data_IF_783407248838
#
_entry.id   IF_783407248838
#
_cell.length_a   1.000
_cell.length_b   1.000
_cell.length_c   1.000
_cell.angle_alpha   90.00
_cell.angle_beta   90.00
_cell.angle_gamma   90.00
#
_symmetry.space_group_name_H-M   'P 1'
#
loop_
_entity.id
_entity.type
_entity.pdbx_description
1 polymer ?
#
# COMPACT_ATOMS: atom_id res chain seq x y z
N UNK A 1 -12.49 41.06 -18.47
CA UNK A 1 -11.68 41.63 -20.10
C UNK A 1 -11.13 40.26 -20.94
N UNK A 2 -11.08 40.25 -22.03
CA UNK A 2 -11.39 39.14 -22.83
C UNK A 2 -11.40 37.43 -22.93
N UNK A 3 -13.57 37.66 -23.67
CA UNK A 3 -13.48 36.75 -24.16
C UNK A 3 -13.72 37.12 -25.88
N UNK A 4 -13.10 35.95 -26.52
CA UNK A 4 -13.97 35.13 -27.10
C UNK A 4 -13.22 34.13 -27.65
N UNK A 5 -13.82 32.82 -28.31
CA UNK A 5 -14.03 32.79 -29.73
C UNK A 5 -15.26 31.50 -30.03
N UNK A 6 -15.96 32.23 -30.26
CA UNK A 6 -17.13 31.62 -31.27
C UNK A 6 -16.73 30.85 -31.97
N UNK A 7 -17.25 29.25 -32.00
CA UNK A 7 -17.82 28.27 -33.66
C UNK A 7 -19.40 27.98 -33.67
N UNK A 8 -19.72 28.89 -34.72
CA UNK A 8 -21.05 28.69 -35.62
C UNK A 8 -21.10 27.65 -36.55
N UNK A 9 -22.32 26.40 -36.58
CA UNK A 9 -22.62 25.77 -37.29
C UNK A 9 -23.77 25.74 -38.30
N UNK A 10 -23.80 26.01 -39.71
CA UNK A 10 -24.51 26.18 -40.73
C UNK A 10 -25.93 25.21 -40.82
N UNK A 11 -27.12 25.64 -40.50
CA UNK A 11 -27.64 24.36 -41.43
C UNK A 11 -28.19 24.44 -42.72
N UNK A 12 -28.43 23.50 -43.49
CA UNK A 12 -28.68 23.54 -44.84
C UNK A 12 -30.33 22.98 -45.17
N UNK A 13 -30.88 24.76 -46.12
CA UNK A 13 -31.89 24.57 -46.37
C UNK A 13 -32.27 23.31 -47.21
N UNK A 14 -33.57 23.11 -47.09
CA UNK A 14 -34.54 22.23 -48.25
C UNK A 14 -34.10 22.29 -49.77
N UNK A 15 -34.23 21.00 -50.47
CA UNK A 15 -34.60 20.86 -51.65
C UNK A 15 -35.96 20.13 -52.08
N UNK A 16 -36.83 20.61 -53.16
CA UNK A 16 -38.01 19.63 -53.24
C UNK A 16 -37.89 19.29 -54.57
N UNK A 17 -38.03 17.80 -54.90
CA UNK A 17 -38.33 17.26 -55.95
C UNK A 17 -38.63 15.66 -55.90
N UNK A 18 -38.94 15.23 -57.04
CA UNK A 18 -40.48 13.55 -56.56
C UNK A 18 -39.62 12.70 -57.23
N UNK A 19 -40.17 11.57 -56.84
CA UNK A 19 -41.34 10.83 -57.75
C UNK A 19 -40.53 8.93 -57.03
N UNK A 20 -41.92 8.89 -56.59
CA UNK A 20 -42.21 7.11 -57.18
C UNK A 20 -41.29 5.73 -56.57
N UNK A 21 -41.51 5.69 -55.61
CA UNK A 21 -40.94 4.29 -54.91
C UNK A 21 -41.87 3.76 -53.33
N UNK A 22 -42.43 2.92 -54.01
CA UNK A 22 -43.35 1.65 -53.52
C UNK A 22 -42.12 1.34 -52.17
N UNK A 23 -43.38 1.69 -50.52
CA UNK A 23 -42.79 1.59 -49.56
C UNK A 23 -42.81 0.17 -49.01
N UNK A 24 -41.61 -0.81 -49.70
CA UNK A 24 -41.03 -1.79 -48.71
C UNK A 24 -41.58 -2.28 -47.71
N UNK A 25 -41.75 -3.00 -47.05
CA UNK A 25 -42.51 -3.51 -46.20
C UNK A 25 -41.44 -2.80 -45.07
N UNK A 26 -40.32 -2.70 -44.91
CA UNK A 26 -39.51 -3.03 -43.76
C UNK A 26 -39.79 -1.89 -43.04
N UNK A 27 -39.65 -0.25 -44.13
CA UNK A 27 -40.07 0.92 -43.03
C UNK A 27 -41.14 0.69 -42.17
N UNK A 28 -42.20 -0.27 -42.09
CA UNK A 28 -43.17 -0.43 -41.15
C UNK A 28 -42.77 -1.37 -39.64
N UNK A 29 -41.31 -1.89 -39.52
CA UNK A 29 -40.71 -2.70 -38.19
C UNK A 29 -40.02 -1.80 -37.83
N UNK A 30 -39.07 -0.21 -38.49
CA UNK A 30 -38.08 0.63 -37.82
C UNK A 30 -39.03 1.26 -36.54
N UNK A 31 -39.94 1.14 -36.18
CA UNK A 31 -40.61 2.43 -34.92
C UNK A 31 -40.60 0.90 -34.21
N UNK A 32 -41.45 -0.07 -33.93
CA UNK A 32 -41.22 -1.46 -33.63
C UNK A 32 -39.69 -1.79 -33.12
N UNK A 33 -38.58 -1.82 -33.89
CA UNK A 33 -37.40 -2.00 -33.92
C UNK A 33 -36.37 -0.73 -32.47
N UNK A 34 -36.76 0.03 -33.07
CA UNK A 34 -36.35 1.95 -32.73
C UNK A 34 -36.95 1.24 -31.10
N UNK A 35 -38.21 1.13 -30.62
CA UNK A 35 -38.92 1.31 -29.14
C UNK A 35 -38.62 -0.30 -28.68
N UNK A 36 -37.88 -1.19 -29.38
CA UNK A 36 -37.58 -2.49 -28.79
C UNK A 36 -36.27 -1.78 -28.05
N UNK A 37 -35.14 -1.06 -28.78
CA UNK A 37 -34.00 -0.82 -28.78
C UNK A 37 -34.17 0.50 -27.57
N UNK A 38 -35.04 1.57 -27.58
CA UNK A 38 -34.78 2.09 -26.33
C UNK A 38 -35.63 1.41 -25.14
N UNK A 39 -36.63 0.76 -25.32
CA UNK A 39 -37.10 0.05 -24.47
C UNK A 39 -36.18 -1.23 -23.61
N UNK A 40 -34.88 -1.62 -24.26
CA UNK A 40 -33.74 -2.46 -24.29
C UNK A 40 -32.59 -1.90 -23.45
N UNK A 41 -32.58 -0.73 -23.62
CA UNK A 41 -31.62 0.50 -23.30
C UNK A 41 -31.73 0.37 -21.94
N UNK A 42 -32.81 0.64 -20.79
CA UNK A 42 -32.55 0.83 -19.50
C UNK A 42 -32.64 -0.47 -18.92
N UNK A 43 -32.31 -1.13 -19.68
CA UNK A 43 -32.42 -3.01 -18.68
C UNK A 43 -30.86 -3.45 -19.37
N UNK A 44 -29.92 -3.17 -19.66
CA UNK A 44 -28.86 -3.09 -19.77
C UNK A 44 -28.05 -2.03 -18.66
N UNK A 45 -28.42 -1.20 -18.13
CA UNK A 45 -28.11 -0.50 -16.75
C UNK A 45 -28.25 -0.81 -15.51
N UNK A 46 -28.64 -2.15 -15.49
CA UNK A 46 -28.81 -2.33 -14.05
C UNK A 46 -27.34 -2.74 -13.68
N UNK A 47 -26.12 -1.40 -13.09
CA UNK A 47 -25.66 -1.80 -12.36
C UNK A 47 -26.29 -2.29 -10.89
N UNK A 48 -25.38 -3.57 -10.47
CA UNK A 48 -25.61 -4.05 -9.50
C UNK A 48 -26.54 -3.22 -8.48
N UNK A 49 -27.20 -3.38 -7.48
CA UNK A 49 -28.02 -2.84 -6.78
C UNK A 49 -27.10 -2.77 -5.25
N UNK A 50 -26.94 -1.83 -4.22
CA UNK A 50 -26.81 -2.05 -3.21
C UNK A 50 -27.47 -3.57 -2.74
N UNK A 51 -26.51 -4.02 -1.46
CA UNK A 51 -26.75 -5.31 -0.63
C UNK A 51 -28.10 -4.93 0.06
N UNK A 52 -28.92 -5.43 -0.31
CA UNK A 52 -30.24 -5.38 0.27
C UNK A 52 -30.43 -5.35 1.97
N UNK A 53 -29.71 -6.53 2.42
CA UNK A 53 -29.86 -6.51 3.91
C UNK A 53 -28.93 -4.75 4.71
N UNK A 54 -29.59 -4.32 5.57
CA UNK A 54 -29.34 -3.07 5.89
C UNK A 54 -29.53 -2.90 7.71
N UNK A 55 -28.20 -2.33 8.28
CA UNK A 55 -28.33 -2.13 9.68
C UNK A 55 -27.96 -0.63 9.63
N UNK A 56 -28.94 0.23 10.62
CA UNK A 56 -28.56 1.56 11.10
C UNK A 56 -27.86 1.40 12.15
N UNK A 57 -26.95 2.62 12.36
CA UNK A 57 -26.20 3.07 13.60
C UNK A 57 -26.29 4.95 13.75
N UNK A 58 -25.93 5.37 15.07
CA UNK A 58 -26.05 6.84 14.80
C UNK A 58 -25.10 7.07 14.13
N UNK A 59 -24.18 6.31 13.42
CA UNK A 59 -23.25 7.15 12.42
C UNK A 59 -23.17 6.74 11.10
N UNK A 60 -24.03 5.97 10.64
CA UNK A 60 -24.29 5.79 9.72
C UNK A 60 -25.13 4.43 9.40
N UNK A 61 -25.21 3.74 7.72
CA UNK A 61 -25.62 2.22 7.36
C UNK A 61 -24.62 1.53 6.90
N UNK A 62 -24.48 0.49 7.63
CA UNK A 62 -23.91 -0.77 6.91
C UNK A 62 -24.87 -1.73 6.20
N UNK A 63 -24.09 -2.13 5.13
CA UNK A 63 -24.96 -3.03 4.10
C UNK A 63 -24.39 -4.22 3.52
N UNK A 64 -25.51 -5.24 3.50
CA UNK A 64 -24.75 -6.39 2.94
C UNK A 64 -25.45 -8.00 2.34
N UNK A 65 -25.34 -8.69 2.13
CA UNK A 65 -26.38 -10.30 1.48
C UNK A 65 -26.47 -10.77 2.76
N UNK A 66 -26.29 -10.61 4.43
CA UNK A 66 -26.85 -11.32 5.47
C UNK A 66 -27.00 -10.22 6.36
N UNK A 67 -27.78 -10.61 7.52
CA UNK A 67 -27.99 -9.69 8.56
C UNK A 67 -26.46 -9.93 9.78
N UNK A 68 -26.26 -10.71 9.38
CA UNK A 68 -24.88 -11.28 10.06
C UNK A 68 -23.52 -10.48 9.49
N UNK A 69 -23.94 -10.19 8.84
CA UNK A 69 -22.94 -9.21 8.10
C UNK A 69 -22.58 -7.81 8.10
N UNK A 70 -23.93 -7.52 7.68
CA UNK A 70 -24.59 -6.01 7.96
C UNK A 70 -24.03 -5.56 9.60
N UNK A 71 -24.76 -6.48 9.99
CA UNK A 71 -24.25 -6.24 11.74
C UNK A 71 -23.05 -6.19 12.24
N UNK A 72 -22.28 -6.89 11.40
CA UNK A 72 -20.44 -7.05 11.73
C UNK A 72 -20.11 -5.59 11.35
N UNK A 73 -20.25 -5.28 10.18
CA UNK A 73 -20.29 -4.14 9.42
C UNK A 73 -20.63 -3.23 10.48
N UNK A 74 -22.29 -2.89 10.88
CA UNK A 74 -22.11 -1.78 11.79
C UNK A 74 -21.83 -1.74 13.14
N UNK A 75 -21.23 -2.89 13.34
CA UNK A 75 -20.23 -2.34 14.96
C UNK A 75 -19.29 -2.32 14.76
N UNK A 76 -18.62 -2.13 13.62
CA UNK A 76 -17.45 -1.51 13.27
C UNK A 76 -17.47 0.09 13.46
N UNK A 77 -18.61 0.22 12.23
CA UNK A 77 -19.07 1.45 11.64
C UNK A 77 -18.89 2.33 13.35
N UNK A 78 -19.96 1.72 13.73
CA UNK A 78 -20.43 2.53 15.32
C UNK A 78 -18.93 2.94 16.27
N UNK A 79 -18.22 1.48 16.29
CA UNK A 79 -16.94 1.69 17.18
C UNK A 79 -15.69 3.03 16.20
N UNK A 80 -15.52 3.10 15.18
CA UNK A 80 -14.93 3.91 14.46
C UNK A 80 -14.96 4.54 14.22
N UNK A 81 -16.35 5.15 13.42
CA UNK A 81 -16.61 6.75 12.95
C UNK A 81 -16.55 7.46 13.67
N UNK A 82 -17.27 7.44 14.77
CA UNK A 82 -17.07 9.00 16.43
C UNK A 82 -15.52 9.10 16.29
N UNK A 83 -14.42 7.57 16.75
CA UNK A 83 -13.25 8.05 16.81
C UNK A 83 -12.71 8.61 15.93
N UNK A 84 -12.57 8.62 14.04
CA UNK A 84 -12.38 9.65 13.09
C UNK A 84 -12.50 11.02 12.68
N UNK A 85 -14.14 11.14 13.30
CA UNK A 85 -14.31 12.50 13.15
C UNK A 85 -13.81 13.32 14.79
N UNK A 86 -13.53 12.66 15.85
CA UNK A 86 -12.65 12.93 16.84
C UNK A 86 -11.53 13.48 16.91
N UNK A 87 -10.50 12.36 15.91
CA UNK A 87 -9.17 13.07 15.47
C UNK A 87 -8.98 13.89 14.38
N UNK A 88 -9.80 13.90 13.37
CA UNK A 88 -9.56 14.88 12.30
C UNK A 88 -10.11 15.87 12.58
N UNK A 89 -9.63 17.64 12.32
CA UNK A 89 -10.55 18.71 11.86
C UNK A 89 -11.34 18.26 10.71
N UNK A 90 -11.90 19.21 10.63
CA UNK A 90 -12.85 19.52 8.78
C UNK A 90 -13.31 18.04 8.82
N UNK A 91 -13.97 17.76 9.43
CA UNK A 91 -14.73 16.21 9.02
C UNK A 91 -16.28 16.95 8.54
N UNK A 92 -16.47 16.37 7.36
CA UNK A 92 -17.81 16.12 6.71
C UNK A 92 -19.04 15.80 7.71
N UNK A 93 -20.24 16.62 7.57
CA UNK A 93 -20.87 16.23 8.50
C UNK A 93 -22.19 15.01 7.20
N UNK A 94 -21.39 13.75 6.74
CA UNK A 94 -21.87 13.10 5.92
C UNK A 94 -22.88 11.67 6.69
N UNK A 95 -23.72 10.96 6.50
CA UNK A 95 -23.83 9.94 7.42
C UNK A 95 -22.96 8.58 6.46
N UNK A 96 -21.85 8.16 6.81
CA UNK A 96 -21.01 7.23 5.72
C UNK A 96 -22.04 5.78 5.50
N UNK A 97 -22.21 5.47 4.25
CA UNK A 97 -22.79 4.04 3.95
C UNK A 97 -21.95 3.18 3.61
N UNK A 98 -21.39 1.96 4.26
CA UNK A 98 -20.61 0.89 3.83
C UNK A 98 -21.64 -0.12 3.80
N UNK A 99 -21.20 -0.63 2.51
CA UNK A 99 -21.34 -1.87 1.68
C UNK A 99 -20.41 -2.62 2.07
N UNK A 100 -20.70 -3.95 2.35
CA UNK A 100 -20.08 -5.41 2.15
C UNK A 100 -20.05 -6.19 0.79
N UNK A 101 -19.43 -5.71 -0.04
CA UNK A 101 -19.66 -6.09 -1.40
C UNK A 101 -18.98 -7.36 -2.01
N UNK A 102 -19.56 -8.27 -3.05
CA UNK A 102 -18.72 -9.00 -3.84
C UNK A 102 -18.07 -8.29 -4.73
N UNK A 103 -17.11 -7.45 -5.10
CA UNK A 103 -16.52 -6.42 -6.05
C UNK A 103 -16.53 -7.43 -7.42
N UNK A 104 -17.45 -9.45 -7.67
CA UNK A 104 -17.46 -9.25 -9.36
C UNK A 104 -18.66 -8.29 -10.11
N UNK A 105 -19.11 -7.88 -8.86
CA UNK A 105 -20.54 -7.16 -9.56
C UNK A 105 -20.08 -6.08 -9.90
N UNK A 106 -18.88 -5.53 -10.11
CA UNK A 106 -18.31 -3.69 -10.73
C UNK A 106 -17.14 -4.61 -11.58
N UNK A 107 -17.32 -4.20 -12.73
CA UNK A 107 -16.21 -5.18 -14.26
C UNK A 107 -14.76 -3.96 -13.34
N UNK A 108 -14.60 -3.07 -13.49
CA UNK A 108 -14.09 -2.61 -12.64
C UNK A 108 -13.07 -2.76 -11.87
N UNK A 109 -13.50 -3.29 -10.95
CA UNK A 109 -13.35 -3.99 -9.50
C UNK A 109 -12.10 -5.03 -9.49
N UNK A 110 -13.36 -5.80 -10.07
CA UNK A 110 -13.39 -7.50 -10.83
C UNK A 110 -11.89 -7.40 -11.17
N UNK A 111 -11.84 -6.64 -12.22
CA UNK A 111 -10.23 -6.83 -12.60
C UNK A 111 -8.66 -5.84 -11.65
N UNK A 112 -9.59 -6.18 -10.53
CA UNK A 112 -9.07 -5.23 -9.23
C UNK A 112 -8.42 -6.09 -8.23
N UNK A 113 -8.17 -7.10 -8.12
CA UNK A 113 -8.04 -8.09 -7.11
C UNK A 113 -7.56 -7.42 -5.82
N UNK A 114 -6.37 -6.56 -5.90
CA UNK A 114 -5.48 -5.95 -4.93
C UNK A 114 -6.54 -4.97 -4.04
N UNK A 115 -7.58 -4.32 -4.40
CA UNK A 115 -8.59 -3.09 -4.22
C UNK A 115 -9.20 -4.35 -3.21
N UNK A 116 -9.18 -3.63 -1.69
CA UNK A 116 -9.70 -4.09 -0.74
C UNK A 116 -11.28 -3.19 -0.52
N UNK A 117 -10.77 -1.66 0.10
CA UNK A 117 -11.81 -0.63 -0.04
C UNK A 117 -11.89 -0.11 -1.33
N UNK A 118 -12.84 0.80 -0.97
CA UNK A 118 -13.05 1.76 -2.05
C UNK A 118 -13.94 2.87 -1.55
N UNK A 119 -13.10 3.97 -0.99
CA UNK A 119 -14.77 5.36 -1.06
C UNK A 119 -15.09 6.26 -2.19
N UNK A 120 -16.46 6.61 -2.11
CA UNK A 120 -16.18 7.70 -3.20
C UNK A 120 -16.46 9.04 -2.16
N UNK A 121 -15.91 9.53 -2.73
CA UNK A 121 -15.45 11.18 -2.13
C UNK A 121 -16.87 11.86 -2.04
N UNK A 122 -16.93 12.70 -0.99
CA UNK A 122 -18.69 13.61 -0.76
C UNK A 122 -19.52 12.96 -0.93
N UNK A 123 -19.63 11.73 -1.37
CA UNK A 123 -21.35 10.45 -1.31
C UNK A 123 -21.35 9.87 0.17
N UNK A 124 -19.82 9.54 1.15
CA UNK A 124 -20.34 8.75 2.02
C UNK A 124 -20.45 7.39 1.82
N UNK A 125 -20.41 7.45 0.70
CA UNK A 125 -20.26 5.60 0.05
C UNK A 125 -18.99 4.97 0.53
N UNK A 126 -18.87 3.95 1.23
CA UNK A 126 -17.55 3.14 1.05
C UNK A 126 -18.12 1.26 0.65
N UNK A 127 -17.26 0.87 -0.30
CA UNK A 127 -17.37 -0.40 -0.55
C UNK A 127 -15.93 -1.13 0.16
N UNK A 128 -16.40 -2.51 0.92
CA UNK A 128 -15.57 -3.24 1.30
C UNK A 128 -15.97 -4.68 0.35
N UNK A 129 -14.71 -5.39 -0.02
CA UNK A 129 -15.53 -6.61 -0.25
C UNK A 129 -15.55 -7.61 0.70
N UNK A 130 -16.13 -8.08 0.08
CA UNK A 130 -17.09 -8.97 1.23
C UNK A 130 -16.01 -10.17 1.63
N UNK A 131 -14.87 -11.17 0.70
CA UNK A 131 -14.08 -11.83 0.66
C UNK A 131 -13.13 -11.38 1.57
N UNK A 132 -12.64 -10.45 1.90
CA UNK A 132 -11.55 -9.46 2.57
C UNK A 132 -12.01 -9.14 3.76
N UNK A 133 -13.60 -9.48 4.08
CA UNK A 133 -13.81 -9.35 5.86
C UNK A 133 -13.03 -10.56 6.62
N UNK A 134 -11.60 -9.77 7.41
CA UNK A 134 -10.93 -10.98 8.48
C UNK A 134 -10.06 -9.78 8.91
N UNK A 135 -8.93 -10.49 9.10
CA UNK A 135 -8.24 -9.99 10.76
C UNK A 135 -8.07 -8.39 10.38
N UNK A 136 -7.73 -7.80 9.28
CA UNK A 136 -7.95 -6.64 8.85
C UNK A 136 -9.02 -5.82 8.42
N UNK A 137 -10.51 -6.10 8.52
CA UNK A 137 -11.47 -5.24 8.46
C UNK A 137 -11.63 -4.10 9.18
N UNK A 138 -10.93 -3.81 10.81
CA UNK A 138 -11.04 -2.48 11.23
C UNK A 138 -10.60 -1.93 10.76
N UNK A 139 -8.80 -2.25 10.02
CA UNK A 139 -7.81 -1.07 9.76
C UNK A 139 -8.36 -0.82 7.89
N UNK A 140 -8.92 -1.57 7.34
CA UNK A 140 -9.51 -1.46 5.90
C UNK A 140 -10.96 -0.59 6.16
N UNK A 141 -11.63 -0.61 6.69
CA UNK A 141 -12.90 0.23 7.40
C UNK A 141 -12.27 1.71 7.76
N UNK A 142 -11.39 2.00 8.79
CA UNK A 142 -11.12 3.39 9.31
C UNK A 142 -10.41 3.71 8.47
N UNK A 143 -9.26 3.49 7.05
CA UNK A 143 -8.81 3.84 6.10
C UNK A 143 -9.67 4.06 5.34
N UNK A 144 -11.13 3.61 4.61
CA UNK A 144 -12.20 3.90 3.79
C UNK A 144 -12.70 5.58 4.72
N UNK A 145 -12.87 5.47 5.96
CA UNK A 145 -13.82 6.25 6.41
C UNK A 145 -13.04 7.64 6.72
N UNK A 146 -11.79 7.58 6.81
CA UNK A 146 -10.86 8.76 6.56
C UNK A 146 -11.62 9.59 5.26
N UNK A 147 -11.54 8.67 4.28
CA UNK A 147 -11.65 9.32 2.40
C UNK A 147 -13.20 9.83 2.22
N UNK A 148 -14.28 8.79 3.33
CA UNK A 148 -15.55 9.58 3.03
C UNK A 148 -15.29 10.65 4.03
N UNK A 149 -14.77 10.87 5.24
CA UNK A 149 -15.29 11.99 5.93
C UNK A 149 -14.24 13.35 6.06
N UNK A 150 -13.12 13.21 5.14
CA UNK A 150 -12.22 14.32 5.16
C UNK A 150 -13.01 15.76 4.20
N UNK A 151 -13.13 16.65 4.64
CA UNK A 151 -13.72 17.71 4.72
C UNK A 151 -12.80 18.65 3.35
N UNK A 152 -13.68 19.44 2.91
CA UNK A 152 -13.29 20.62 1.78
C UNK A 152 -11.72 21.06 2.22
N UNK A 153 -11.65 21.34 3.32
CA UNK A 153 -10.13 21.99 4.05
C UNK A 153 -9.01 20.93 3.91
N UNK A 154 -9.49 20.11 3.97
CA UNK A 154 -8.69 18.69 3.06
C UNK A 154 -7.82 18.63 1.73
N UNK A 155 -9.13 19.08 1.00
CA UNK A 155 -8.68 18.69 -0.59
C UNK A 155 -7.22 19.66 -1.13
N UNK A 156 -6.62 20.38 -0.71
CA UNK A 156 -5.15 20.77 -1.12
C UNK A 156 -4.34 19.31 -1.03
N UNK A 157 -4.53 18.69 0.01
CA UNK A 157 -3.18 17.82 0.30
C UNK A 157 -3.18 16.55 -0.74
N UNK A 158 -1.81 16.69 -1.25
CA UNK A 158 -1.46 15.55 -2.21
C UNK A 158 -2.34 14.48 -1.95
N UNK A 159 -2.05 13.37 -3.07
CA UNK A 159 -3.10 12.67 -3.24
C UNK A 159 -2.60 10.77 -2.53
N UNK A 160 -0.94 10.97 -2.40
CA UNK A 160 -0.14 10.05 -1.82
C UNK A 160 -0.09 10.54 -0.79
N UNK A 161 -0.16 12.09 -0.47
CA UNK A 161 -0.09 12.30 1.42
C UNK A 161 -1.40 12.09 1.66
N UNK A 162 -2.84 12.12 0.96
CA UNK A 162 -4.05 11.43 1.46
C UNK A 162 -4.19 10.08 1.59
N UNK A 163 -3.93 9.32 0.77
CA UNK A 163 -3.72 7.64 1.53
C UNK A 163 -3.06 7.20 2.51
N UNK A 164 -1.85 8.33 2.90
CA UNK A 164 -0.94 8.50 3.76
C UNK A 164 -1.53 8.59 5.04
N UNK A 165 -2.36 9.70 5.10
CA UNK A 165 -3.31 9.64 6.34
C UNK A 165 -3.94 8.99 6.47
N UNK A 166 -5.02 8.26 5.52
CA UNK A 166 -5.70 7.47 6.22
C UNK A 166 -5.27 5.94 6.54
N UNK A 167 -4.28 5.58 6.10
CA UNK A 167 -3.04 4.55 6.60
C UNK A 167 -2.78 5.29 7.71
N UNK A 168 -2.55 6.34 8.21
CA UNK A 168 -1.75 7.04 9.74
C UNK A 168 -3.08 6.96 11.15
N UNK A 169 -4.32 7.12 10.41
CA UNK A 169 -5.06 7.38 10.83
C UNK A 169 -5.60 5.83 11.79
N UNK A 170 -5.76 5.05 10.62
CA UNK A 170 -6.52 3.71 10.65
C UNK A 170 -4.88 3.04 11.70
N UNK A 171 -3.71 3.34 11.69
CA UNK A 171 -2.57 2.64 11.98
C UNK A 171 -2.57 2.96 13.92
N UNK A 172 -3.57 3.78 14.26
CA UNK A 172 -3.71 4.62 15.44
C UNK A 172 -4.84 3.94 16.31
N UNK A 173 -5.87 4.10 15.27
CA UNK A 173 -7.43 3.23 15.42
C UNK A 173 -7.45 1.88 15.62
N UNK A 174 -6.36 1.25 15.15
CA UNK A 174 -6.14 -0.26 14.67
C UNK A 174 -4.97 -0.71 15.22
N UNK A 175 -4.94 -0.48 16.58
CA UNK A 175 -2.99 -0.88 17.06
C UNK A 175 -2.22 -2.32 16.71
N UNK A 176 -3.30 -3.24 16.67
CA UNK A 176 -3.17 -4.54 16.21
C UNK A 176 -3.07 -5.05 14.90
N UNK A 177 -3.08 -4.08 14.34
CA UNK A 177 -2.65 -4.46 12.52
C UNK A 177 -1.52 -3.03 12.03
N UNK A 178 -1.78 -2.32 12.93
CA UNK A 178 -0.31 -1.58 12.74
C UNK A 178 0.83 -1.88 12.52
N UNK A 179 1.21 -2.63 13.27
CA UNK A 179 3.02 -3.24 12.76
C UNK A 179 2.81 -3.79 11.34
N UNK A 180 1.83 -4.61 10.78
CA UNK A 180 1.99 -5.29 9.54
C UNK A 180 1.85 -4.37 8.50
N UNK A 181 0.61 -3.12 8.85
CA UNK A 181 0.67 -1.97 7.57
C UNK A 181 1.82 -1.08 7.57
N UNK A 182 2.63 -0.80 9.03
CA UNK A 182 3.87 0.09 9.38
C UNK A 182 4.67 -0.86 8.49
N UNK A 183 5.14 -2.39 8.38
CA UNK A 183 6.01 -2.84 7.31
C UNK A 183 6.32 -3.16 6.43
N UNK A 184 5.01 -2.77 6.06
CA UNK A 184 4.73 -2.85 4.59
C UNK A 184 4.97 -1.47 4.15
N UNK A 185 4.59 -0.17 4.82
CA UNK A 185 4.94 0.74 4.24
C UNK A 185 6.13 1.15 4.13
N UNK A 186 6.81 0.90 5.13
CA UNK A 186 8.35 1.38 5.70
C UNK A 186 8.90 0.40 4.32
N UNK A 187 8.68 -1.06 4.22
CA UNK A 187 9.77 -1.85 2.52
C UNK A 187 9.71 -1.16 1.45
N UNK A 188 8.34 -0.65 1.35
CA UNK A 188 7.54 0.08 0.30
C UNK A 188 8.86 1.50 0.02
N UNK A 189 8.31 2.16 0.80
CA UNK A 189 9.23 3.56 1.19
C UNK A 189 10.87 3.03 1.21
N UNK A 190 11.35 2.22 1.94
CA UNK A 190 12.64 1.75 1.92
C UNK A 190 13.43 1.23 0.48
N UNK A 191 12.92 1.07 -0.91
CA UNK A 191 13.21 0.23 -2.17
C UNK A 191 13.38 1.56 -2.78
N UNK A 192 13.40 2.62 -2.76
CA UNK A 192 13.03 3.85 -2.76
C UNK A 192 14.50 4.30 -3.14
N UNK A 193 15.96 4.59 -1.94
CA UNK A 193 16.73 4.41 -1.50
C UNK A 193 17.51 3.97 -0.40
N UNK A 194 17.29 2.93 0.66
CA UNK A 194 17.73 2.27 1.78
C UNK A 194 18.03 0.84 0.71
N UNK A 195 17.34 0.30 0.27
CA UNK A 195 17.23 -0.94 -0.35
C UNK A 195 17.42 -2.04 1.34
N UNK A 196 17.18 -3.40 1.03
CA UNK A 196 16.45 -4.16 2.26
C UNK A 196 18.17 -5.40 1.86
N UNK A 197 18.63 -5.68 2.85
CA UNK A 197 19.76 -6.48 2.91
C UNK A 197 19.07 -8.06 4.08
N UNK A 198 20.28 -8.97 3.78
CA UNK A 198 19.98 -10.19 4.67
C UNK A 198 21.51 -10.39 4.36
N UNK A 199 21.89 -10.32 6.43
CA UNK A 199 22.94 -10.54 7.06
C UNK A 199 23.53 -11.70 7.41
N UNK A 200 23.77 -12.76 7.02
CA UNK A 200 24.57 -14.19 7.16
C UNK A 200 25.56 -14.17 7.74
N UNK A 201 25.44 -15.35 9.18
CA UNK A 201 26.74 -14.89 9.91
C UNK A 201 26.78 -16.56 10.79
N UNK A 202 27.73 -17.03 10.03
CA UNK A 202 28.42 -18.43 10.40
C UNK A 202 29.65 -18.71 11.05
N UNK A 203 29.70 -19.92 11.70
CA UNK A 203 30.82 -19.98 11.98
C UNK A 203 31.14 -21.37 10.45
N UNK A 204 32.36 -21.52 10.15
CA UNK A 204 33.08 -22.62 9.18
C UNK A 204 33.94 -23.51 9.49
N UNK A 205 33.37 -24.67 9.18
CA UNK A 205 34.33 -25.86 9.27
C UNK A 205 35.95 -25.59 10.26
N UNK A 206 36.01 -25.53 11.42
CA UNK A 206 37.18 -25.29 12.27
C UNK A 206 37.85 -23.89 12.19
N UNK A 207 36.75 -23.08 11.96
CA UNK A 207 36.96 -21.37 12.17
C UNK A 207 36.82 -21.42 13.69
N UNK A 208 37.52 -20.20 14.22
CA UNK A 208 37.44 -19.50 15.24
C UNK A 208 36.82 -18.43 15.30
N UNK A 209 36.50 -17.95 14.05
CA UNK A 209 36.23 -16.42 13.69
C UNK A 209 34.53 -16.54 13.42
N UNK A 210 33.50 -15.72 13.42
CA UNK A 210 32.39 -15.92 12.98
C UNK A 210 32.67 -15.08 11.44
N UNK A 211 32.04 -15.83 10.22
CA UNK A 211 32.54 -15.32 8.86
C UNK A 211 30.41 -14.37 8.78
N UNK A 212 30.94 -13.28 8.45
CA UNK A 212 29.36 -12.47 7.71
C UNK A 212 29.43 -11.93 6.72
N UNK A 213 28.36 -12.26 5.84
CA UNK A 213 28.07 -11.68 4.74
C UNK A 213 27.15 -11.06 4.75
N UNK A 214 26.67 -9.50 3.89
CA UNK A 214 25.63 -9.03 3.98
C UNK A 214 25.03 -8.82 1.97
N UNK A 215 24.02 -9.66 2.11
CA UNK A 215 23.51 -10.15 0.49
C UNK A 215 22.31 -8.54 -0.05
N UNK A 216 22.42 -7.59 -0.49
CA UNK A 216 21.35 -6.85 -1.08
C UNK A 216 20.23 -8.11 -1.31
N UNK A 217 19.23 -7.90 -0.99
CA UNK A 217 17.79 -8.47 -1.26
C UNK A 217 16.96 -7.31 -2.22
N UNK A 218 16.85 -6.31 -2.30
CA UNK A 218 16.41 -5.59 -2.96
C UNK A 218 17.44 -4.33 -3.73
N UNK A 219 17.28 -3.74 -4.75
CA UNK A 219 17.91 -3.11 -5.31
C UNK A 219 17.48 -1.73 -4.85
N UNK A 220 18.97 -0.69 -4.38
CA UNK A 220 18.38 0.79 -4.29
C UNK A 220 18.22 1.44 -5.24
N UNK A 221 16.87 2.47 -4.89
CA UNK A 221 15.76 2.23 -6.32
C UNK A 221 16.74 4.01 -6.76
N UNK A 222 16.17 4.96 -7.18
CA UNK A 222 17.01 6.43 -8.12
C UNK A 222 16.17 7.40 -6.70
N UNK A 223 16.02 6.99 -5.60
CA UNK A 223 15.59 8.10 -4.74
C UNK A 223 13.92 8.65 -4.64
N UNK A 224 13.64 9.12 -3.80
CA UNK A 224 12.16 9.79 -4.04
C UNK A 224 11.82 10.67 -5.12
N UNK A 225 10.94 9.99 -5.75
CA UNK A 225 10.18 10.93 -6.57
C UNK A 225 8.94 12.04 -5.79
N UNK A 226 9.92 13.18 -5.51
CA UNK A 226 8.69 14.25 -4.86
C UNK A 226 7.35 14.72 -5.52
N UNK A 227 8.10 14.82 -6.79
CA UNK A 227 7.06 15.37 -8.26
C UNK A 227 5.77 14.35 -8.28
N UNK A 228 6.20 13.13 -8.01
CA UNK A 228 4.71 12.60 -7.96
C UNK A 228 4.39 12.15 -6.78
N UNK A 229 5.02 12.64 -5.71
CA UNK A 229 3.97 12.58 -4.51
C UNK A 229 3.19 13.88 -4.37
N UNK A 230 3.45 14.92 -4.36
CA UNK A 230 3.52 16.25 -5.08
C UNK A 230 1.62 16.52 -5.96
N UNK A 231 1.53 15.24 -6.67
CA UNK A 231 0.05 15.41 -7.29
C UNK A 231 -0.53 15.73 -6.75
N UNK A 232 -1.83 16.42 -7.20
CA UNK A 232 -3.02 16.66 -6.91
C UNK A 232 -3.81 15.63 -6.80
N UNK A 233 -4.97 15.19 -6.59
CA UNK A 233 -6.08 14.04 -7.10
C UNK A 233 -6.79 13.71 -5.81
N UNK A 234 -7.71 12.58 -6.29
CA UNK A 234 -8.69 11.95 -5.65
C UNK A 234 -8.38 10.49 -6.14
N UNK A 235 -7.46 10.08 -5.51
CA UNK A 235 -7.27 8.17 -5.80
C UNK A 235 -6.12 8.85 -6.86
N UNK A 236 -4.66 8.27 -6.37
CA UNK A 236 -3.81 7.71 -7.43
C UNK A 236 -4.07 7.03 -8.65
N UNK A 237 -4.15 6.87 -9.82
CA UNK A 237 -4.30 5.89 -10.99
C UNK A 237 -2.61 6.14 -11.42
N UNK A 238 -1.65 5.29 -10.27
CA UNK A 238 -0.35 4.98 -11.13
C UNK A 238 -0.13 3.56 -11.14
N UNK A 239 0.52 4.33 -12.28
CA UNK A 239 1.22 2.79 -13.17
C UNK A 239 2.46 1.67 -12.11
N UNK A 240 3.15 1.08 -12.82
CA UNK A 240 3.75 -0.21 -12.34
C UNK A 240 4.78 0.28 -11.10
N UNK A 241 4.93 1.45 -10.78
CA UNK A 241 5.75 1.62 -9.16
C UNK A 241 4.39 2.12 -8.12
N UNK A 242 3.72 1.70 -8.12
CA UNK A 242 2.45 2.24 -7.48
C UNK A 242 2.40 1.56 -5.75
N UNK A 243 2.98 0.78 -5.56
CA UNK A 243 3.85 0.62 -4.02
C UNK A 243 4.76 1.29 -3.41
N UNK A 244 5.57 2.05 -4.36
CA UNK A 244 6.72 2.29 -3.54
C UNK A 244 6.01 3.48 -3.12
N UNK A 245 5.60 3.98 -4.24
CA UNK A 245 4.98 5.55 -3.70
C UNK A 245 3.58 5.83 -2.80
N UNK A 246 2.75 4.53 -2.16
CA UNK A 246 2.29 4.50 -1.49
C UNK A 246 2.85 4.95 0.30
N UNK A 247 3.96 3.64 -0.15
CA UNK A 247 5.41 3.57 1.15
C UNK A 247 5.66 5.01 1.58
N UNK A 248 5.89 5.76 0.67
CA UNK A 248 6.68 7.00 0.16
C UNK A 248 5.43 8.25 0.88
N UNK A 249 4.51 8.01 0.70
CA UNK A 249 3.21 8.78 1.18
C UNK A 249 2.86 8.83 2.77
N UNK A 250 2.56 7.45 2.91
CA UNK A 250 2.41 6.98 4.35
C UNK A 250 4.05 7.78 5.06
N UNK A 251 4.88 7.32 5.23
CA UNK A 251 6.26 7.73 5.69
C UNK A 251 5.99 9.08 5.76
N UNK A 252 6.26 10.24 4.60
CA UNK A 252 5.91 11.63 4.70
C UNK A 252 4.93 12.12 5.67
N UNK A 253 3.75 11.37 5.30
CA UNK A 253 2.70 11.47 6.34
C UNK A 253 2.73 11.57 7.91
N UNK A 254 3.19 10.65 8.02
CA UNK A 254 3.82 9.89 9.73
C UNK A 254 4.52 10.75 10.20
N UNK A 255 5.75 11.28 9.39
CA UNK A 255 6.78 11.92 10.17
C UNK A 255 6.46 13.17 10.04
N UNK A 256 5.13 14.45 9.28
CA UNK A 256 4.54 15.71 9.51
C UNK A 256 3.89 15.05 10.30
N UNK A 257 2.78 14.06 10.99
CA UNK A 257 1.52 14.03 11.90
C UNK A 257 2.81 13.81 13.09
N UNK A 258 3.94 13.00 13.43
CA UNK A 258 5.27 13.40 14.63
C UNK A 258 5.53 14.38 15.42
N UNK A 259 5.48 16.06 14.04
CA UNK A 259 6.22 16.80 14.12
C UNK A 259 5.73 17.85 14.30
N UNK A 260 4.41 17.99 13.82
CA UNK A 260 2.79 18.93 14.12
C UNK A 260 1.84 18.39 14.08
N UNK A 261 1.40 17.33 14.41
CA UNK A 261 0.15 16.67 14.55
C UNK A 261 -0.94 16.74 13.61
N UNK A 262 -2.03 16.24 13.54
CA UNK A 262 -2.95 16.62 13.00
C UNK A 262 -3.69 18.16 12.03
N UNK A 263 -3.41 19.01 13.50
CA UNK A 263 -3.83 20.16 13.16
C UNK A 263 -2.60 20.95 12.31
N UNK A 264 -1.63 20.44 12.69
CA UNK A 264 -0.56 21.31 11.84
C UNK A 264 -0.54 20.80 10.71
N UNK A 265 -0.93 19.23 10.35
CA UNK A 265 -0.80 19.27 8.32
C UNK A 265 -2.25 19.84 7.86
N UNK A 266 -3.25 19.82 8.73
CA UNK A 266 -4.50 20.63 8.13
C UNK A 266 -4.03 21.94 8.18
N UNK A 267 -3.17 23.14 9.07
CA UNK A 267 -3.18 23.93 8.85
C UNK A 267 -1.97 24.57 7.52
N UNK A 268 -1.35 23.38 6.99
CA UNK A 268 -0.69 23.58 6.13
C UNK A 268 -1.64 23.29 4.36
N UNK A 269 -2.74 22.83 4.87
CA UNK A 269 -3.77 22.61 3.91
C UNK A 269 -4.70 24.17 4.07
N UNK A 270 -4.81 24.39 5.13
CA UNK A 270 -5.81 25.90 4.84
C UNK A 270 -5.00 27.13 4.33
N UNK A 271 -3.26 27.09 4.64
CA UNK A 271 -2.50 28.01 4.13
C UNK A 271 -2.33 28.03 2.98
N UNK A 272 -2.35 26.83 2.35
CA UNK A 272 -2.13 26.65 0.64
C UNK A 272 -3.70 27.08 0.03
N UNK A 273 -4.89 26.74 0.50
CA UNK A 273 -6.32 27.40 0.15
C UNK A 273 -5.94 28.51 0.42
N UNK A 274 -5.63 29.52 0.97
CA UNK A 274 -5.57 31.14 1.24
C UNK A 274 -4.48 31.88 0.64
N UNK A 275 -3.60 30.69 0.19
CA UNK A 275 -2.61 30.89 -0.90
C UNK A 275 -3.16 31.10 -2.40
N UNK A 276 -3.99 29.79 -2.79
CA UNK A 276 -4.39 30.05 -4.10
C UNK A 276 -4.17 28.94 -4.78
N UNK A 277 -3.00 27.48 -4.04
CA UNK A 277 -2.32 27.06 -4.18
C UNK A 277 -3.08 25.24 -4.09
N UNK A 278 -2.96 24.71 -4.93
CA UNK A 278 -3.41 23.17 -5.02
C UNK A 278 -2.28 22.10 -5.59
N UNK A 279 -1.64 21.19 -5.64
CA UNK A 279 -2.01 20.91 -4.12
C UNK A 279 -0.62 21.89 -3.13
N UNK A 280 -1.08 21.15 -1.40
CA UNK A 280 0.35 21.68 -0.48
C UNK A 280 1.63 21.52 -1.08
N UNK A 281 2.41 22.61 -0.98
CA UNK A 281 4.10 22.43 -2.04
C UNK A 281 4.61 21.29 -1.08
N UNK A 282 5.30 20.55 -1.92
CA UNK A 282 6.07 19.66 -1.03
C UNK A 282 7.13 19.59 -0.28
N UNK A 283 7.61 21.17 -0.51
CA UNK A 283 8.93 21.85 -0.15
C UNK A 283 8.55 22.16 1.42
N UNK A 284 6.97 22.43 1.35
CA UNK A 284 6.11 23.03 2.82
C UNK A 284 6.29 21.40 3.96
N UNK A 285 5.70 20.51 2.61
CA UNK A 285 5.49 18.93 3.86
C UNK A 285 7.17 18.43 4.26
N UNK A 286 7.77 18.44 3.28
CA UNK A 286 8.97 17.50 4.15
C UNK A 286 9.54 18.86 4.78
N UNK A 287 9.48 20.25 5.20
CA UNK A 287 9.99 20.78 5.93
C UNK A 287 9.17 20.89 7.29
N UNK A 288 7.83 20.25 7.24
CA UNK A 288 6.93 19.86 8.35
C UNK A 288 7.69 18.53 9.06
N UNK A 289 8.11 17.64 8.25
CA UNK A 289 8.27 15.59 8.10
C UNK A 289 9.59 15.83 8.78
N UNK A 290 10.50 17.33 8.51
CA UNK A 290 11.85 17.11 8.80
C UNK A 290 13.24 16.02 7.78
N UNK A 291 12.19 16.28 6.45
CA UNK A 291 13.34 15.51 5.70
C UNK A 291 13.78 16.82 4.21
N UNK A 292 14.04 17.88 4.38
CA UNK A 292 14.18 19.12 3.78
C UNK A 292 15.81 18.78 3.17
N UNK A 293 16.56 18.35 4.40
CA UNK A 293 17.97 18.21 4.52
C UNK A 293 17.95 16.77 3.90
N UNK A 294 18.72 16.63 2.36
CA UNK A 294 18.89 15.74 1.31
C UNK A 294 18.58 14.50 1.65
N UNK A 295 19.06 13.91 0.80
CA UNK A 295 18.32 12.53 0.28
C UNK A 295 19.15 11.66 1.73
N UNK A 296 20.22 11.58 2.29
CA UNK A 296 19.98 10.79 3.30
C UNK A 296 18.99 11.07 4.93
N UNK A 297 17.95 12.12 4.45
CA UNK A 297 17.26 12.12 5.41
C UNK A 297 16.19 11.43 5.57
N UNK A 298 15.82 10.79 4.00
CA UNK A 298 15.16 9.76 4.06
C UNK A 298 15.57 8.71 4.47
N UNK A 299 16.44 8.30 4.52
CA UNK A 299 17.28 6.90 4.76
C UNK A 299 17.02 6.86 5.96
N UNK A 300 17.48 7.81 6.51
CA UNK A 300 17.38 8.09 8.10
C UNK A 300 16.21 7.70 8.59
N UNK A 301 15.67 8.62 8.25
CA UNK A 301 13.67 8.45 8.35
C UNK A 301 13.37 6.73 8.16
N UNK A 302 13.26 6.38 7.09
CA UNK A 302 13.21 4.97 6.85
C UNK A 302 13.61 4.25 8.56
N UNK A 303 14.86 4.34 8.47
CA UNK A 303 15.74 3.42 9.02
C UNK A 303 15.24 3.39 10.91
N UNK A 304 15.46 4.70 11.06
CA UNK A 304 14.71 5.18 12.70
C UNK A 304 13.07 4.63 13.01
N UNK A 305 12.40 4.25 11.92
CA UNK A 305 10.75 3.75 12.28
C UNK A 305 11.16 1.81 12.41
N UNK A 306 12.20 1.70 11.60
CA UNK A 306 11.94 -0.26 11.91
C UNK A 306 12.99 -0.26 12.77
N UNK A 307 11.54 -1.10 13.71
CA UNK A 307 11.50 -1.89 14.67
C UNK A 307 12.27 -3.34 14.50
N UNK A 308 12.36 -4.31 15.29
CA UNK A 308 12.71 -5.46 15.13
C UNK A 308 10.90 -5.99 14.86
N UNK A 309 10.02 -5.72 15.51
CA UNK A 309 8.53 -5.94 15.43
C UNK A 309 8.45 -5.77 14.06
N UNK A 310 8.47 -4.90 13.57
CA UNK A 310 8.06 -4.54 11.93
C UNK A 310 8.68 -5.54 10.65
N UNK A 311 10.32 -5.42 11.46
CA UNK A 311 11.31 -6.90 10.14
C UNK A 311 10.37 -7.84 10.80
N UNK A 312 9.89 -8.48 11.86
CA UNK A 312 9.25 -9.70 11.85
C UNK A 312 7.98 -9.55 10.91
N UNK A 313 7.34 -8.64 11.43
CA UNK A 313 6.14 -8.73 10.85
C UNK A 313 6.13 -8.52 9.26
N UNK A 314 7.50 -8.10 8.56
CA UNK A 314 7.34 -8.09 7.33
C UNK A 314 8.30 -9.46 6.75
N UNK A 315 9.01 -10.08 7.68
CA UNK A 315 9.61 -11.34 7.48
C UNK A 315 8.50 -12.36 7.45
N UNK A 316 7.62 -12.69 8.41
CA UNK A 316 6.63 -13.23 8.46
C UNK A 316 5.46 -13.22 6.90
N UNK A 317 5.29 -11.86 6.98
CA UNK A 317 5.03 -11.70 5.31
C UNK A 317 5.08 -12.12 4.22
N UNK A 318 6.28 -11.84 3.64
CA UNK A 318 7.53 -12.50 2.78
C UNK A 318 8.00 -13.91 3.07
N UNK A 319 7.62 -14.62 4.23
CA UNK A 319 8.01 -15.80 4.50
C UNK A 319 8.09 -17.24 3.13
N UNK A 320 6.96 -17.13 2.72
CA UNK A 320 6.76 -17.82 1.58
C UNK A 320 8.06 -17.51 0.39
N UNK A 321 8.04 -16.20 -0.75
CA UNK A 321 9.19 -15.74 -1.67
C UNK A 321 10.21 -15.85 -0.52
N UNK A 322 10.87 -15.51 0.64
CA UNK A 322 11.87 -15.54 1.29
C UNK A 322 12.37 -16.91 1.57
N UNK A 323 11.57 -17.99 1.87
CA UNK A 323 12.33 -19.38 1.76
C UNK A 323 12.56 -19.83 0.48
N UNK A 324 11.88 -19.87 -0.66
CA UNK A 324 12.47 -20.49 -1.88
C UNK A 324 13.58 -19.59 -2.28
N UNK A 325 14.26 -18.29 -1.96
CA UNK A 325 15.32 -17.45 -1.98
C UNK A 325 16.40 -18.15 -1.68
N UNK A 326 15.46 -18.31 -0.30
CA UNK A 326 17.02 -18.92 0.60
C UNK A 326 17.29 -20.16 0.23
N UNK A 327 16.29 -20.72 0.27
CA UNK A 327 16.68 -22.34 -0.17
C UNK A 327 17.33 -22.31 -1.42
N UNK A 328 16.91 -21.41 -2.41
CA UNK A 328 17.88 -21.85 -3.95
C UNK A 328 19.03 -20.95 -3.86
N UNK A 329 19.28 -20.01 -3.10
CA UNK A 329 20.33 -18.91 -3.17
C UNK A 329 21.62 -19.92 -2.25
N UNK A 330 21.08 -20.35 -1.05
CA UNK A 330 21.91 -20.48 0.14
C UNK A 330 22.43 -21.77 0.43
N UNK A 331 21.31 -22.74 0.04
CA UNK A 331 21.99 -24.25 -0.03
C UNK A 331 22.76 -24.59 -0.30
N UNK A 332 23.19 -24.48 -1.74
CA UNK A 332 24.68 -24.56 -2.24
C UNK A 332 25.74 -23.98 -0.89
N UNK A 333 25.96 -23.41 -0.54
CA UNK A 333 26.98 -22.94 0.61
C UNK A 333 26.97 -23.59 2.09
N UNK A 334 25.36 -24.43 2.10
CA UNK A 334 24.86 -25.26 3.53
C UNK A 334 25.12 -26.35 3.11
N UNK A 335 25.84 -27.61 1.90
CA UNK A 335 25.75 -28.43 1.91
C UNK A 335 25.52 -29.60 2.84
N UNK A 336 24.15 -30.41 2.83
CA UNK A 336 24.22 -31.52 4.28
C UNK A 336 23.58 -30.90 5.30
N UNK A 337 23.24 -29.09 5.58
CA UNK A 337 22.54 -28.95 6.18
C UNK A 337 20.91 -28.86 6.11
N UNK A 338 20.12 -29.64 6.37
CA UNK A 338 18.60 -29.14 6.84
C UNK A 338 18.22 -28.07 6.80
N UNK A 339 17.49 -27.40 7.15
CA UNK A 339 16.65 -25.79 7.23
C UNK A 339 16.66 -25.80 8.66
N UNK A 340 16.72 -26.60 9.80
CA UNK A 340 16.50 -26.54 11.14
C UNK A 340 18.29 -26.19 11.36
N UNK A 341 19.14 -27.01 10.74
CA UNK A 341 20.53 -27.29 11.06
C UNK A 341 21.07 -25.70 10.78
N UNK A 342 20.62 -24.94 9.75
CA UNK A 342 21.15 -23.88 8.68
C UNK A 342 20.49 -22.76 9.21
N UNK A 343 19.53 -22.64 10.22
CA UNK A 343 18.91 -21.66 11.00
C UNK A 343 20.06 -21.30 12.24
N UNK A 344 20.45 -22.70 13.10
CA UNK A 344 20.81 -22.80 14.22
C UNK A 344 22.33 -22.66 13.82
N UNK A 345 22.76 -22.52 12.79
CA UNK A 345 24.43 -22.89 12.61
C UNK A 345 24.77 -21.55 11.27
N UNK A 346 24.20 -21.35 10.87
CA UNK A 346 24.38 -20.21 9.91
C UNK A 346 23.59 -18.72 10.67
N UNK A 347 23.02 -18.69 11.67
CA UNK A 347 22.06 -17.74 12.59
C UNK A 347 21.99 -16.46 11.11
N UNK A 348 20.98 -16.97 9.92
CA UNK A 348 20.74 -15.94 9.20
C UNK A 348 19.88 -14.93 10.16
N UNK A 349 19.96 -13.43 9.66
CA UNK A 349 19.30 -12.37 9.82
C UNK A 349 19.05 -11.37 9.24
N UNK A 350 17.54 -10.82 9.27
CA UNK A 350 17.08 -9.84 8.65
C UNK A 350 17.54 -8.52 8.82
N UNK A 351 17.72 -7.40 8.12
CA UNK A 351 17.86 -6.32 8.26
C UNK A 351 17.56 -5.26 7.43
N UNK A 352 17.71 -3.95 7.27
CA UNK A 352 17.87 -2.52 6.76
C UNK A 352 19.47 -2.31 6.13
N UNK A 353 19.93 -2.28 5.06
CA UNK A 353 21.28 -1.80 4.75
C UNK A 353 21.46 -0.67 5.60
N UNK A 354 22.67 -0.28 6.32
CA UNK A 354 22.71 0.49 7.21
C UNK A 354 22.04 0.68 8.53
N UNK A 355 21.19 0.12 8.43
CA UNK A 355 20.01 -0.27 10.28
C UNK A 355 20.98 -0.69 11.30
N UNK A 356 20.20 -0.59 12.28
CA UNK A 356 20.55 -1.30 13.74
C UNK A 356 19.69 -2.12 13.75
N UNK A 357 18.45 -1.87 13.43
CA UNK A 357 17.48 -3.48 13.50
C UNK A 357 17.66 -4.34 12.95
N UNK A 358 17.54 -5.90 13.52
CA UNK A 358 17.98 -7.17 12.91
C UNK A 358 16.94 -7.76 13.56
N UNK A 359 16.49 -8.86 12.17
CA UNK A 359 15.51 -10.32 13.25
C UNK A 359 16.60 -11.33 12.50
N UNK A 360 16.48 -12.53 14.07
CA UNK A 360 17.14 -13.26 13.42
C UNK A 360 16.15 -14.50 12.59
N UNK A 361 15.98 -14.92 11.81
CA UNK A 361 15.18 -15.72 11.48
C UNK A 361 14.40 -16.97 11.57
N UNK A 362 15.13 -17.33 12.40
CA UNK A 362 15.15 -18.47 13.35
C UNK A 362 13.61 -18.20 14.15
N UNK A 363 13.29 -17.00 15.25
CA UNK A 363 12.67 -16.08 15.68
C UNK A 363 11.56 -16.07 15.12
N UNK A 364 11.36 -15.99 13.35
CA UNK A 364 9.74 -15.64 12.83
C UNK A 364 9.17 -17.44 12.47
N UNK A 365 8.19 -17.54 12.97
CA UNK A 365 7.75 -18.77 12.82
C UNK A 365 7.01 -19.23 11.79
N UNK A 366 6.94 -18.18 10.99
CA UNK A 366 5.67 -18.61 9.62
C UNK A 366 7.12 -18.35 8.60
N UNK A 367 8.27 -18.10 8.72
CA UNK A 367 9.41 -17.96 7.73
C UNK A 367 10.27 -19.26 8.03
N UNK A 368 10.14 -19.86 9.62
CA UNK A 368 10.82 -21.18 10.16
C UNK A 368 10.14 -22.38 9.35
N UNK A 369 8.66 -22.07 9.10
CA UNK A 369 7.84 -23.36 8.55
C UNK A 369 8.03 -23.82 7.07
N UNK A 370 7.92 -22.54 6.69
CA UNK A 370 8.12 -21.85 5.34
C UNK A 370 9.34 -22.62 4.54
N UNK A 371 10.48 -22.15 5.32
CA UNK A 371 12.02 -22.38 4.81
C UNK A 371 12.29 -24.01 5.07
N UNK A 372 11.32 -24.89 6.15
CA UNK A 372 11.79 -26.27 6.12
C UNK A 372 10.97 -26.71 4.85
N UNK A 373 10.04 -26.32 4.61
CA UNK A 373 9.03 -26.68 3.74
C UNK A 373 9.88 -26.62 2.44
N UNK A 374 10.29 -25.69 1.83
CA UNK A 374 10.97 -25.24 0.92
C UNK A 374 12.72 -26.11 0.49
N UNK A 375 13.25 -25.99 1.88
CA UNK A 375 14.67 -26.63 1.85
C UNK A 375 14.81 -28.17 1.56
N UNK A 376 13.67 -28.82 1.75
CA UNK A 376 13.31 -30.12 1.50
C UNK A 376 13.24 -30.93 0.51
N UNK A 377 12.47 -29.28 -0.37
CA UNK A 377 11.91 -30.07 -1.67
C UNK A 377 13.38 -30.38 -2.72
N UNK A 378 13.60 -31.03 -3.43
CA UNK A 378 14.07 -31.22 -4.34
C UNK A 378 13.62 -31.21 -5.96
N UNK A 379 12.74 -30.60 -5.85
CA UNK A 379 12.16 -29.77 -6.61
C UNK A 379 12.58 -28.18 -6.77
N UNK A 380 13.72 -27.69 -7.46
CA UNK A 380 13.85 -26.08 -6.95
C UNK A 380 13.16 -25.08 -7.91
N UNK A 381 12.52 -26.13 -9.40
CA UNK A 381 11.70 -25.37 -10.13
C UNK A 381 10.34 -24.74 -10.23
N UNK A 382 9.38 -25.17 -9.47
CA UNK A 382 8.12 -25.03 -9.55
C UNK A 382 7.17 -23.53 -8.78
N UNK A 383 8.01 -23.31 -8.23
CA UNK A 383 8.07 -21.89 -7.77
C UNK A 383 9.25 -20.39 -8.23
N UNK A 384 9.03 -19.97 -9.52
CA UNK A 384 9.89 -18.33 -9.68
C UNK A 384 9.15 -18.03 -8.38
N UNK A 385 9.87 -17.18 -7.90
CA UNK A 385 9.40 -16.06 -7.17
C UNK A 385 8.91 -14.78 -8.37
N UNK A 386 7.51 -14.66 -8.49
CA UNK A 386 7.25 -13.63 -9.45
C UNK A 386 7.59 -12.52 -9.70
N UNK A 387 8.51 -12.04 -10.45
CA UNK A 387 8.95 -10.87 -10.79
C UNK A 387 9.37 -10.37 -9.82
N UNK A 388 9.92 -10.34 -8.45
CA UNK A 388 10.73 -9.93 -7.87
C UNK A 388 12.05 -9.85 -8.01
N UNK A 389 13.13 -8.89 -8.15
CA UNK A 389 14.44 -8.94 -8.57
C UNK A 389 15.36 -9.37 -7.52
N UNK A 390 15.71 -10.20 -7.28
CA UNK A 390 16.21 -10.56 -5.91
C UNK A 390 17.55 -11.39 -6.98
N UNK A 391 18.84 -10.81 -6.91
CA UNK A 391 19.82 -11.27 -7.91
C UNK A 391 20.00 -12.73 -7.60
N UNK A 392 20.19 -13.45 -8.11
CA UNK A 392 21.21 -14.54 -8.07
C UNK A 392 22.49 -14.66 -7.59
N UNK A 393 22.87 -14.95 -6.61
CA UNK A 393 24.44 -15.26 -5.98
C UNK A 393 24.93 -15.79 -7.17
N UNK A 394 26.28 -15.36 -7.02
CA UNK A 394 27.15 -16.15 -8.13
C UNK A 394 27.73 -17.52 -7.61
N UNK A 395 28.11 -18.49 -7.83
CA UNK A 395 28.36 -19.65 -7.52
C UNK A 395 29.43 -19.35 -6.45
N UNK A 396 30.04 -18.71 -6.36
CA UNK A 396 31.47 -18.56 -4.97
C UNK A 396 30.43 -17.50 -4.61
N UNK A 397 30.64 -17.22 -2.90
CA UNK A 397 30.19 -15.99 -2.03
C UNK A 397 31.10 -14.98 -2.43
N UNK A 398 30.28 -13.82 -2.31
CA UNK A 398 30.94 -12.86 -2.82
C UNK A 398 32.54 -12.72 -1.93
N UNK A 399 33.46 -12.95 -2.67
CA UNK A 399 34.93 -12.57 -1.81
C UNK A 399 35.13 -11.18 -1.41
N UNK A 400 34.44 -9.84 -2.14
CA UNK A 400 34.73 -8.50 -1.77
C UNK A 400 33.56 -8.29 -0.50
N UNK A 401 33.33 -8.94 0.34
CA UNK A 401 32.00 -9.08 0.96
C UNK A 401 32.11 -9.59 2.44
N UNK A 402 33.27 -10.09 2.69
CA UNK A 402 33.80 -10.84 3.79
C UNK A 402 34.75 -9.65 4.53
N UNK A 403 34.10 -8.81 5.46
CA UNK A 403 34.84 -8.13 6.50
C UNK A 403 34.92 -8.55 7.45
N UNK A 404 35.72 -9.26 7.70
CA UNK A 404 36.49 -10.16 8.93
C UNK A 404 36.40 -8.71 9.83
N UNK A 405 35.44 -9.21 10.65
CA UNK A 405 35.28 -8.46 11.64
C UNK A 405 36.68 -8.95 13.12
N UNK A 406 37.60 -8.00 12.76
CA UNK A 406 38.60 -8.06 14.17
C UNK A 406 38.15 -7.33 14.82
N UNK A 407 37.85 -8.23 15.94
CA UNK A 407 37.26 -7.70 17.29
C UNK A 407 38.46 -7.21 18.30
N UNK A 408 38.70 -5.97 17.73
CA UNK A 408 40.49 -5.64 18.37
C UNK A 408 39.70 -5.71 19.96
N UNK A 409 40.04 -7.17 20.91
CA UNK A 409 40.23 -6.88 22.45
C UNK A 409 41.11 -6.08 23.02
N UNK A 410 41.71 -4.76 23.01
CA UNK A 410 42.47 -4.02 23.85
C UNK A 410 42.15 -4.74 25.12
N UNK A 411 42.93 -5.49 25.91
CA UNK A 411 43.00 -6.08 26.66
C UNK A 411 44.07 -4.39 27.57
N UNK A 412 43.56 -3.81 28.37
CA UNK A 412 44.08 -3.12 28.84
C UNK A 412 44.80 -3.39 29.75
N UNK A 413 46.27 -3.58 29.70
CA UNK A 413 47.27 -4.19 30.98
C UNK A 413 47.29 -3.16 31.62
N UNK A 414 46.44 -2.99 32.68
CA UNK A 414 46.97 -2.57 34.06
C UNK A 414 48.26 -3.07 34.73
N UNK A 415 48.51 -1.73 34.13
CA UNK A 415 50.84 -2.84 35.09
C UNK A 415 50.57 -0.90 35.82
N UNK A 416 50.28 -1.52 37.31
CA UNK A 416 51.12 -1.27 38.01
C UNK A 416 52.50 -0.62 38.53
N UNK A 417 52.88 0.56 38.33
CA UNK A 417 54.08 1.04 38.98
C UNK A 417 53.98 2.30 39.54
#
# INVERSE_FOLDING_TARGET
MAVPDEVSHVLPVAGTGPAGQRPSGLLALLPLLVLALVLALPLGACRSGPPQVAVDTPYGRARADSIEQAQAVAQLLARHGPRVRALLPDTLAVDPEVWLDDFSRDERLAERPEVVGLSTPGQGRIRIRADRLGRDADFVLVHELVHALLGPGWAPLPALVKEGLCDAVAGRLVPAAAPNVRALRLFEAATLDTGLALELSWFGPGDVDRKRVTIPITRKGHGVPWEQLGRPGAGVHLDDQRTQLYGAGWLLTERVLERVGFDGLYALCARASAEGLDPVPMTWLREAGGLARGTDAWAAAVLQRVGPAELAAQSAALAPELSVWLSTSLKPWFPGLDARHFLDSALPTLGWEGGEARVALATVPALRAALAACWESDDPATSHPGDWWLPRPGRDPPTSAVTKSTRAGKRGSTRRR
#
